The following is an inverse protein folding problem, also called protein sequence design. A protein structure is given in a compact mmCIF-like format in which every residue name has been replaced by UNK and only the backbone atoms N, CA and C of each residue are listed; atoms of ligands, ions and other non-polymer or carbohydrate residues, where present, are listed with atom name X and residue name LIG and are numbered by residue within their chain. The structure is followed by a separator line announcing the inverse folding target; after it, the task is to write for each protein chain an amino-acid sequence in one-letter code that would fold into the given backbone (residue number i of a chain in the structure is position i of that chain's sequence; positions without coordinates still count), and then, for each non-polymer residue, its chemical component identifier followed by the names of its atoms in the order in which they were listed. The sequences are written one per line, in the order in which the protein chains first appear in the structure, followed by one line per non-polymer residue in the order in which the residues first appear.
data_IF_714767126135
#
_entry.id   IF_714767126135
#
_cell.length_a   1.000
_cell.length_b   1.000
_cell.length_c   1.000
_cell.angle_alpha   90.00
_cell.angle_beta   90.00
_cell.angle_gamma   90.00
#
_symmetry.space_group_name_H-M   'P 1'
#
loop_
_entity.id
_entity.type
_entity.pdbx_description
1 polymer ?
#
# COMPACT_ATOMS: atom_id res chain seq x y z
N UNK A 1 -15.81 21.11 46.38
CA UNK A 1 -16.58 22.67 45.64
C UNK A 1 -17.76 22.62 44.88
N UNK A 2 -18.82 22.49 45.41
CA UNK A 2 -20.16 22.34 44.69
C UNK A 2 -20.48 22.76 43.69
N UNK A 3 -20.22 22.63 42.43
CA UNK A 3 -19.70 23.55 41.70
C UNK A 3 -21.05 23.06 40.22
N UNK A 4 -21.64 22.15 40.15
CA UNK A 4 -22.59 21.89 39.49
C UNK A 4 -24.16 21.69 39.76
N UNK A 5 -24.36 21.90 40.99
CA UNK A 5 -26.29 21.99 41.64
C UNK A 5 -26.78 23.45 40.94
N UNK A 6 -27.69 23.66 40.59
CA UNK A 6 -28.67 24.65 40.37
C UNK A 6 -29.99 24.31 40.49
N UNK A 7 -30.45 25.91 41.06
CA UNK A 7 -31.46 25.62 42.45
C UNK A 7 -32.75 26.32 41.50
N UNK A 8 -33.94 25.49 40.90
CA UNK A 8 -34.80 26.08 40.44
C UNK A 8 -35.95 25.42 41.14
N UNK A 9 -37.21 26.15 41.15
CA UNK A 9 -38.16 25.74 42.47
C UNK A 9 -39.11 24.74 41.61
N UNK A 10 -38.53 23.51 41.10
CA UNK A 10 -39.09 22.51 41.00
C UNK A 10 -38.61 21.08 42.03
N UNK A 11 -38.99 20.09 41.92
CA UNK A 11 -38.60 18.89 42.53
C UNK A 11 -36.93 18.35 42.27
N UNK A 12 -36.38 18.12 42.85
CA UNK A 12 -34.82 17.34 42.77
C UNK A 12 -34.74 16.28 41.62
N UNK A 13 -34.14 16.20 40.68
CA UNK A 13 -33.61 15.72 39.71
C UNK A 13 -32.10 15.67 39.26
N UNK A 14 -31.87 14.57 38.96
CA UNK A 14 -30.86 14.49 38.29
C UNK A 14 -30.56 14.45 36.77
N UNK A 15 -30.12 16.11 36.39
CA UNK A 15 -30.34 16.63 34.94
C UNK A 15 -28.96 16.08 34.12
N UNK A 16 -27.60 15.56 35.30
CA UNK A 16 -26.47 14.86 34.32
C UNK A 16 -25.90 13.41 35.30
N UNK A 17 -25.95 12.43 34.47
CA UNK A 17 -24.96 11.73 35.34
C UNK A 17 -23.75 10.59 34.35
N UNK A 18 -22.66 11.18 34.60
CA UNK A 18 -21.48 11.22 34.32
C UNK A 18 -20.91 10.00 35.09
N UNK A 19 -20.40 8.79 34.08
CA UNK A 19 -19.56 7.78 34.90
C UNK A 19 -18.40 7.17 33.72
N UNK A 20 -17.18 7.20 34.24
CA UNK A 20 -16.14 6.86 33.78
C UNK A 20 -15.55 5.34 33.51
N UNK A 21 -16.77 4.40 34.48
CA UNK A 21 -16.54 3.46 34.52
C UNK A 21 -17.08 2.54 34.06
N UNK A 22 -16.23 1.52 33.13
CA UNK A 22 -16.80 0.31 32.16
C UNK A 22 -16.68 -1.03 32.36
N UNK A 23 -17.39 -1.92 32.52
CA UNK A 23 -17.10 -3.60 32.65
C UNK A 23 -16.06 -4.03 31.91
N UNK A 24 -15.40 -5.26 32.41
CA UNK A 24 -14.51 -5.88 31.23
C UNK A 24 -15.70 -6.07 30.26
N UNK A 25 -14.99 -5.93 28.83
CA UNK A 25 -15.21 -6.19 27.52
C UNK A 25 -14.35 -7.46 27.05
N UNK A 26 -14.75 -8.32 25.99
CA UNK A 26 -13.66 -8.74 25.34
C UNK A 26 -13.27 -8.30 23.96
N UNK A 27 -12.30 -8.27 23.32
CA UNK A 27 -12.64 -7.84 22.32
C UNK A 27 -13.09 -8.60 20.65
N UNK A 28 -13.99 -7.54 20.18
CA UNK A 28 -14.95 -7.96 19.33
C UNK A 28 -14.84 -7.72 17.74
N UNK A 29 -13.78 -6.72 17.52
CA UNK A 29 -13.47 -6.39 16.57
C UNK A 29 -12.55 -5.77 16.18
N UNK A 30 -11.86 -5.26 15.04
CA UNK A 30 -10.08 -4.57 15.04
C UNK A 30 -11.01 -4.14 13.15
N UNK A 31 -10.38 -2.28 13.72
CA UNK A 31 -10.32 -1.52 12.57
C UNK A 31 -9.04 -0.50 12.22
N UNK A 32 -9.01 -0.38 10.81
CA UNK A 32 -7.79 0.49 10.39
C UNK A 32 -8.19 1.39 9.93
N UNK A 33 -7.69 2.59 10.56
CA UNK A 33 -7.87 4.21 10.50
C UNK A 33 -6.88 4.61 8.95
N UNK A 34 -7.40 5.63 8.68
CA UNK A 34 -6.60 5.89 7.35
C UNK A 34 -5.06 6.79 7.83
N UNK A 35 -5.09 7.30 8.91
CA UNK A 35 -3.57 7.55 9.76
C UNK A 35 -2.78 6.15 10.28
N UNK A 36 -3.34 4.95 10.09
CA UNK A 36 -2.46 3.93 10.05
C UNK A 36 -3.05 3.42 11.58
N UNK A 37 -3.73 4.02 12.12
CA UNK A 37 -4.12 3.99 13.61
C UNK A 37 -5.18 2.09 13.34
N UNK A 38 -4.49 1.09 14.67
CA UNK A 38 -5.51 0.34 14.74
C UNK A 38 -6.00 0.47 15.98
N UNK A 39 -7.52 0.08 15.96
CA UNK A 39 -8.56 0.36 16.85
C UNK A 39 -9.04 -0.74 16.97
N UNK A 40 -8.92 -1.21 18.52
CA UNK A 40 -9.93 -2.55 19.05
C UNK A 40 -11.04 -1.62 19.45
N UNK A 41 -12.48 -2.82 19.09
CA UNK A 41 -13.50 -2.81 19.73
C UNK A 41 -13.48 -3.56 20.85
N UNK A 42 -14.17 -2.95 21.64
CA UNK A 42 -14.95 -4.33 23.07
C UNK A 42 -16.24 -4.28 23.42
N UNK A 43 -16.82 -5.45 23.62
CA UNK A 43 -18.01 -5.58 23.81
C UNK A 43 -18.81 -4.98 24.84
N UNK A 44 -17.77 -4.02 25.82
CA UNK A 44 -18.32 -2.66 26.59
C UNK A 44 -18.50 -1.46 25.85
N UNK A 45 -18.72 -1.83 24.62
CA UNK A 45 -18.69 -0.24 23.90
C UNK A 45 -17.41 0.75 23.64
N UNK A 46 -16.29 -0.14 24.28
CA UNK A 46 -15.04 0.88 24.28
C UNK A 46 -14.49 0.36 23.40
N UNK A 47 -13.81 1.49 22.44
CA UNK A 47 -12.74 1.53 21.65
C UNK A 47 -11.18 1.69 21.90
N UNK A 48 -10.88 1.03 21.73
CA UNK A 48 -9.11 1.47 22.54
C UNK A 48 -8.04 1.17 21.20
N UNK A 49 -7.17 2.39 21.08
CA UNK A 49 -5.75 2.05 19.97
C UNK A 49 -5.28 1.47 20.72
N UNK A 50 -4.95 0.07 19.86
CA UNK A 50 -4.39 -1.07 20.03
C UNK A 50 -2.75 -1.29 19.42
N UNK A 51 -2.47 -0.01 18.34
CA UNK A 51 -1.22 -0.14 17.76
C UNK A 51 -1.15 0.99 16.62
N UNK A 52 -0.11 0.92 15.85
CA UNK A 52 -0.05 2.19 14.58
C UNK A 52 0.82 1.82 13.29
N UNK A 53 0.09 1.34 12.47
CA UNK A 53 0.96 0.72 10.98
C UNK A 53 2.02 1.99 11.01
N UNK A 54 3.43 2.15 10.51
CA UNK A 54 4.27 2.91 10.33
C UNK A 54 4.66 2.66 8.64
N UNK A 55 4.99 3.31 7.85
CA UNK A 55 5.19 3.77 6.76
C UNK A 55 6.39 4.32 6.12
N UNK A 56 7.65 2.95 5.07
CA UNK A 56 8.91 3.72 4.35
C UNK A 56 8.32 3.74 3.40
N UNK A 57 9.18 5.53 3.37
CA UNK A 57 9.17 5.62 1.48
C UNK A 57 10.80 5.91 1.61
N UNK A 58 11.19 5.91 0.39
CA UNK A 58 12.67 5.59 -0.87
C UNK A 58 12.50 6.93 -1.14
N UNK A 59 13.58 7.63 -1.23
CA UNK A 59 14.09 8.83 -2.82
C UNK A 59 14.18 8.36 -3.84
N UNK A 60 14.38 7.19 -4.26
CA UNK A 60 14.46 6.30 -5.11
C UNK A 60 14.03 5.27 -4.78
N UNK A 61 12.24 4.54 -5.48
CA UNK A 61 11.59 3.37 -5.57
C UNK A 61 12.30 2.65 -6.62
N UNK A 62 12.80 3.03 -7.52
CA UNK A 62 13.44 1.99 -8.79
C UNK A 62 14.93 1.28 -8.78
N UNK A 63 15.69 1.88 -7.18
CA UNK A 63 16.92 1.33 -6.67
C UNK A 63 16.07 0.00 -5.89
N UNK A 64 14.77 -0.18 -5.33
CA UNK A 64 14.50 -1.15 -4.58
C UNK A 64 14.79 -2.56 -5.33
N UNK A 65 15.93 -3.74 -4.52
CA UNK A 65 15.68 -4.90 -5.36
C UNK A 65 15.03 -6.07 -4.79
N UNK A 66 14.53 -6.40 -5.88
CA UNK A 66 13.10 -7.33 -5.71
C UNK A 66 14.08 -8.95 -4.87
N UNK A 67 12.89 -9.37 -3.88
CA UNK A 67 13.41 -10.31 -2.70
C UNK A 67 12.62 -11.62 -3.50
N UNK A 68 11.55 -11.18 -4.32
CA UNK A 68 10.56 -12.10 -4.70
C UNK A 68 9.02 -11.58 -3.75
N UNK A 69 8.08 -12.36 -4.15
CA UNK A 69 6.36 -12.58 -3.42
C UNK A 69 6.07 -11.09 -2.90
N UNK A 70 6.35 -10.07 -3.78
CA UNK A 70 6.22 -9.08 -3.83
C UNK A 70 6.67 -8.24 -2.87
N UNK A 71 7.82 -9.02 -2.22
CA UNK A 71 8.69 -8.01 -1.19
C UNK A 71 9.66 -7.14 -1.80
N UNK A 72 10.21 -6.41 -1.32
CA UNK A 72 11.22 -5.30 -1.75
C UNK A 72 12.52 -4.86 -0.26
N UNK A 73 13.45 -5.29 -1.10
CA UNK A 73 14.86 -4.88 -0.02
C UNK A 73 15.44 -3.33 -0.71
N UNK A 74 15.80 -2.44 0.51
CA UNK A 74 16.63 -1.26 0.34
C UNK A 74 17.36 -2.00 -0.38
N UNK A 75 18.45 -0.79 -1.21
CA UNK A 75 20.36 -0.90 -1.48
C UNK A 75 20.50 0.17 -1.89
N UNK A 76 21.86 0.25 -2.43
CA UNK A 76 22.53 1.45 -1.92
C UNK A 76 21.82 2.58 -2.75
N UNK A 77 21.20 2.08 -4.34
CA UNK A 77 20.67 3.34 -5.37
C UNK A 77 18.93 3.75 -4.65
N UNK A 78 18.38 3.04 -3.57
CA UNK A 78 17.11 3.89 -3.32
C UNK A 78 17.76 5.02 -2.09
N UNK A 79 19.07 4.89 -1.79
CA UNK A 79 18.90 5.49 -0.15
C UNK A 79 18.26 4.69 0.96
N UNK A 80 18.46 5.52 1.85
CA UNK A 80 17.92 5.15 3.57
C UNK A 80 16.26 5.36 3.49
N UNK A 81 15.80 4.09 4.50
CA UNK A 81 14.33 4.43 4.06
C UNK A 81 13.88 5.83 4.91
N UNK A 82 12.54 6.23 4.82
CA UNK A 82 12.13 7.37 5.35
C UNK A 82 11.11 7.32 6.08
N UNK A 83 10.98 6.51 7.32
CA UNK A 83 9.90 6.07 8.27
C UNK A 83 8.89 7.12 8.72
N UNK A 84 7.55 7.16 8.30
CA UNK A 84 6.77 7.79 8.78
C UNK A 84 4.73 7.28 9.12
N UNK A 85 4.16 8.02 9.49
CA UNK A 85 2.51 7.98 9.50
C UNK A 85 2.17 7.87 8.37
N UNK A 86 1.04 7.09 8.29
CA UNK A 86 -0.08 7.19 6.94
C UNK A 86 -0.46 8.69 6.94
N UNK A 87 -0.76 9.32 5.94
CA UNK A 87 -1.44 10.57 5.79
C UNK A 87 -0.76 12.10 6.24
N UNK A 88 0.70 11.85 7.02
CA UNK A 88 1.12 12.70 7.25
C UNK A 88 2.38 13.40 6.50
N UNK A 89 2.49 14.40 6.22
CA UNK A 89 3.39 14.84 4.94
C UNK A 89 3.71 14.57 3.36
N UNK A 90 4.16 14.02 3.17
CA UNK A 90 4.18 13.67 1.38
C UNK A 90 4.02 12.07 1.60
N UNK A 91 3.57 11.42 2.52
CA UNK A 91 3.08 9.60 2.80
C UNK A 91 1.58 9.81 2.51
N UNK A 92 1.35 8.69 1.88
CA UNK A 92 -0.07 8.28 1.36
C UNK A 92 -0.95 7.66 2.41
N UNK A 93 -2.29 7.58 2.28
CA UNK A 93 -3.13 7.41 3.45
C UNK A 93 -3.32 6.30 3.52
N UNK A 94 -3.58 5.40 4.07
CA UNK A 94 -4.31 4.01 4.17
C UNK A 94 -5.92 3.89 4.15
N UNK A 95 -6.04 2.80 3.08
CA UNK A 95 -7.41 2.44 2.92
C UNK A 95 -8.03 1.26 3.36
N UNK A 96 -8.30 1.16 4.41
CA UNK A 96 -8.93 -0.09 5.02
C UNK A 96 -9.82 -1.09 4.25
N UNK A 97 -9.87 -2.27 4.23
CA UNK A 97 -10.14 -3.21 3.27
C UNK A 97 -10.45 -2.75 1.65
N UNK A 98 -9.64 -2.60 1.19
CA UNK A 98 -8.98 -2.60 -0.15
C UNK A 98 -7.66 -2.73 -0.14
N UNK A 99 -7.61 -3.53 -1.73
CA UNK A 99 -6.43 -4.25 -2.03
C UNK A 99 -5.85 -3.48 -3.82
N UNK A 100 -4.51 -2.74 -2.99
CA UNK A 100 -4.02 -2.53 -4.82
C UNK A 100 -3.75 -3.53 -5.97
N UNK A 101 -4.09 -2.84 -7.30
CA UNK A 101 -4.32 -3.85 -8.00
C UNK A 101 -3.29 -3.92 -8.94
N UNK A 102 -2.67 -4.80 -9.86
CA UNK A 102 -1.20 -4.27 -10.96
C UNK A 102 -1.68 -3.42 -11.64
N UNK A 103 -0.60 -2.34 -11.49
CA UNK A 103 -0.62 -1.07 -12.37
C UNK A 103 -0.30 -1.79 -14.27
N UNK A 104 -0.86 -2.93 -14.23
CA UNK A 104 -0.37 -3.59 -15.83
C UNK A 104 -1.52 -3.14 -16.46
N UNK A 105 -1.43 -2.59 -18.20
CA UNK A 105 -2.48 -2.93 -19.30
C UNK A 105 -1.72 -3.77 -19.78
N UNK A 106 -2.88 -4.73 -20.04
CA UNK A 106 -2.63 -6.25 -20.66
C UNK A 106 -2.91 -5.90 -22.20
N UNK A 107 -3.56 -4.61 -22.64
CA UNK A 107 -3.79 -4.47 -23.88
C UNK A 107 -2.35 -4.03 -24.53
N UNK A 108 -1.91 -2.76 -23.87
CA UNK A 108 -0.86 -2.46 -24.24
C UNK A 108 0.16 -3.12 -24.25
N UNK A 109 0.85 -4.12 -23.07
CA UNK A 109 1.79 -5.36 -22.94
C UNK A 109 1.53 -6.35 -24.09
N UNK A 110 0.52 -6.60 -24.99
CA UNK A 110 0.08 -7.71 -25.66
C UNK A 110 0.54 -6.53 -27.39
N UNK A 111 0.63 -5.41 -27.62
CA UNK A 111 0.90 -4.74 -28.40
C UNK A 111 2.65 -4.55 -28.09
N UNK A 112 2.77 -4.73 -27.48
CA UNK A 112 4.50 -4.46 -26.69
C UNK A 112 4.88 -5.95 -27.60
N UNK A 113 4.26 -7.05 -26.89
CA UNK A 113 4.92 -8.46 -27.34
C UNK A 113 4.82 -8.51 -28.68
N UNK A 114 3.85 -8.71 -29.54
CA UNK A 114 3.53 -8.54 -30.87
C UNK A 114 4.92 -7.92 -31.50
N UNK A 115 4.44 -6.52 -30.94
CA UNK A 115 6.33 -5.65 -31.68
C UNK A 115 7.37 -6.24 -31.19
N UNK A 116 7.67 -6.73 -30.36
CA UNK A 116 8.82 -7.20 -29.77
C UNK A 116 8.96 -9.02 -30.79
N UNK A 117 8.03 -9.19 -30.90
CA UNK A 117 7.91 -10.51 -31.99
C UNK A 117 8.36 -10.70 -33.34
N UNK A 118 7.69 -8.99 -34.03
CA UNK A 118 8.44 -8.60 -35.24
C UNK A 118 9.25 -8.23 -35.50
N UNK A 119 10.15 -7.33 -34.38
CA UNK A 119 11.46 -6.87 -34.68
C UNK A 119 11.87 -8.32 -35.06
N UNK A 120 11.46 -9.69 -33.98
CA UNK A 120 12.98 -10.42 -33.64
C UNK A 120 12.74 -11.44 -34.94
N UNK A 121 11.43 -11.72 -35.36
CA UNK A 121 11.53 -11.88 -37.20
C UNK A 121 11.93 -11.25 -38.16
N UNK A 122 11.88 -10.13 -38.06
CA UNK A 122 13.15 -9.46 -38.84
C UNK A 122 14.45 -9.34 -38.71
N UNK A 123 14.83 -9.90 -37.65
CA UNK A 123 16.15 -9.77 -37.41
C UNK A 123 16.59 -10.93 -37.99
N UNK A 124 15.91 -12.16 -38.05
CA UNK A 124 15.70 -13.55 -38.40
C UNK A 124 15.95 -13.52 -39.89
N UNK A 125 14.94 -12.69 -40.29
CA UNK A 125 14.79 -12.40 -41.75
C UNK A 125 16.10 -12.41 -42.35
N UNK A 126 16.62 -11.15 -41.91
CA UNK A 126 17.71 -10.38 -42.14
C UNK A 126 19.37 -11.58 -41.89
N UNK A 127 19.43 -12.42 -40.87
CA UNK A 127 20.25 -13.20 -40.96
C UNK A 127 20.43 -14.23 -42.21
N UNK A 128 18.95 -14.80 -42.15
CA UNK A 128 18.85 -15.55 -43.46
C UNK A 128 19.32 -15.28 -45.10
N UNK A 129 19.00 -13.69 -44.86
CA UNK A 129 19.54 -13.22 -46.17
C UNK A 129 21.00 -12.96 -46.01
N UNK A 130 21.60 -12.58 -45.04
CA UNK A 130 23.28 -12.66 -45.05
C UNK A 130 23.79 -14.18 -45.18
N UNK A 131 23.32 -15.16 -44.80
CA UNK A 131 23.31 -16.40 -45.14
C UNK A 131 23.66 -17.10 -46.41
N UNK A 132 22.28 -16.85 -47.43
CA UNK A 132 22.47 -17.13 -48.54
C UNK A 132 23.39 -16.16 -49.18
N UNK A 133 23.59 -14.74 -48.91
CA UNK A 133 24.86 -14.28 -49.65
C UNK A 133 26.25 -14.77 -49.46
N UNK A 134 26.23 -14.94 -48.20
CA UNK A 134 27.87 -15.44 -48.12
C UNK A 134 27.96 -16.86 -49.05
N UNK A 135 27.00 -17.81 -49.02
CA UNK A 135 26.86 -18.82 -49.56
C UNK A 135 27.12 -18.99 -50.85
N UNK A 136 26.54 -18.00 -51.58
CA UNK A 136 26.68 -17.79 -52.99
C UNK A 136 28.02 -17.04 -53.53
N UNK A 137 28.73 -16.47 -52.29
CA UNK A 137 30.16 -16.06 -52.83
C UNK A 137 30.96 -17.14 -52.72
N UNK A 138 30.76 -17.72 -51.81
CA UNK A 138 31.52 -19.30 -51.33
C UNK A 138 31.66 -20.08 -52.65
N UNK A 139 30.88 -20.16 -53.21
CA UNK A 139 29.67 -20.96 -54.30
C UNK A 139 30.43 -20.16 -55.04
N UNK A 140 30.68 -19.20 -55.80
CA UNK A 140 31.63 -18.70 -57.10
C UNK A 140 33.03 -19.00 -57.40
N UNK A 141 33.56 -20.35 -56.78
CA UNK A 141 34.99 -20.61 -56.65
C UNK A 141 35.15 -21.04 -57.77
#
# INVERSE_FOLDING_TARGET
TLSGASQYGSPFGVTDLSQDGYAAGQLVGIQFESNGVVTARYSNGQSKPAGQVEIATFRNPQGLQPLGGNVWAHSFATGDPILGVPGDGNLGALQSGALEESNVDMTAELVNMITAQRVYQANAQTIKTQDQVMQTLVNLR
#
